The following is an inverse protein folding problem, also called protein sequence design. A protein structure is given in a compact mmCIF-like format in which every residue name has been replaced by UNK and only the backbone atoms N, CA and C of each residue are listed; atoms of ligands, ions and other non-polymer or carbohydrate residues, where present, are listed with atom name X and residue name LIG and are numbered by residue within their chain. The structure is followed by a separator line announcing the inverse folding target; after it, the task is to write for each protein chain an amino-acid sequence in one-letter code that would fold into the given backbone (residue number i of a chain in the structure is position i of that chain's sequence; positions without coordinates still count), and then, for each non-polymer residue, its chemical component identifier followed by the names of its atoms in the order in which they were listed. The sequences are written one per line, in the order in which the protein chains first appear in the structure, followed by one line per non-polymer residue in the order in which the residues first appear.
data_IF_277682720270
#
_entry.id   IF_277682720270
#
_cell.length_a   1.000
_cell.length_b   1.000
_cell.length_c   1.000
_cell.angle_alpha   90.00
_cell.angle_beta   90.00
_cell.angle_gamma   90.00
#
_symmetry.space_group_name_H-M   'P 1'
#
loop_
_entity.id
_entity.type
_entity.pdbx_description
1 polymer ?
#
# COMPACT_ATOMS: atom_id res chain seq x y z
N UNK A 1 -14.98 25.40 13.59
CA UNK A 1 -14.91 25.72 14.75
C UNK A 1 -13.57 24.98 15.58
N UNK A 2 -12.80 24.15 14.50
CA UNK A 2 -11.73 23.42 15.25
C UNK A 2 -10.40 23.88 15.24
N UNK A 3 -9.68 24.78 15.22
CA UNK A 3 -8.81 26.01 15.41
C UNK A 3 -8.67 26.12 16.90
N UNK A 4 -9.91 26.39 17.55
CA UNK A 4 -9.85 25.92 19.09
C UNK A 4 -9.10 24.59 19.53
N UNK A 5 -9.63 23.74 19.37
CA UNK A 5 -9.19 22.52 19.78
C UNK A 5 -7.52 22.21 20.16
N UNK A 6 -7.09 22.45 18.77
CA UNK A 6 -5.24 21.92 18.86
C UNK A 6 -4.66 23.14 19.47
N UNK A 7 -5.02 24.49 20.05
CA UNK A 7 -4.76 25.42 20.81
C UNK A 7 -4.97 25.28 21.98
N UNK A 8 -6.13 24.49 22.48
CA UNK A 8 -6.63 24.20 24.16
C UNK A 8 -5.72 22.99 24.24
N UNK A 9 -5.24 21.88 23.56
CA UNK A 9 -4.46 20.97 23.57
C UNK A 9 -3.39 21.42 24.10
N UNK A 10 -2.60 21.47 23.38
CA UNK A 10 -1.50 22.52 23.61
C UNK A 10 -0.83 23.23 24.61
N UNK A 11 -2.21 24.81 24.89
CA UNK A 11 -1.67 24.93 25.93
C UNK A 11 -2.34 24.64 27.20
N UNK A 12 -2.39 23.23 26.87
CA UNK A 12 -2.74 22.22 28.53
C UNK A 12 -1.69 21.31 28.70
N UNK A 13 -0.51 21.33 27.72
CA UNK A 13 0.61 20.52 27.64
C UNK A 13 1.02 21.31 29.20
N UNK A 14 1.80 20.46 30.11
CA UNK A 14 2.98 21.09 31.24
C UNK A 14 4.20 21.43 30.86
N UNK A 15 4.50 22.81 30.97
CA UNK A 15 5.53 23.51 30.54
C UNK A 15 7.01 22.81 30.28
N UNK A 16 7.07 22.04 31.55
CA UNK A 16 8.44 21.13 31.31
C UNK A 16 8.04 19.33 30.05
N UNK A 17 7.15 19.87 29.08
CA UNK A 17 6.99 18.85 28.28
C UNK A 17 6.89 19.60 27.10
N UNK A 18 7.46 20.77 26.69
CA UNK A 18 7.12 22.09 25.72
C UNK A 18 8.62 22.69 26.11
N UNK A 19 9.79 22.28 24.54
CA UNK A 19 10.51 22.91 24.41
C UNK A 19 10.59 23.75 23.01
N UNK A 20 10.71 24.89 23.29
CA UNK A 20 10.67 26.58 22.34
C UNK A 20 12.33 26.62 22.16
N UNK A 21 12.37 27.69 20.92
CA UNK A 21 13.91 27.82 20.39
C UNK A 21 14.89 26.46 20.28
N UNK A 22 14.14 25.51 19.58
CA UNK A 22 14.87 24.31 19.30
C UNK A 22 15.92 24.36 18.13
N UNK A 23 16.30 25.65 17.78
CA UNK A 23 17.56 25.68 16.94
C UNK A 23 18.87 26.11 17.64
N UNK A 24 18.50 25.86 19.08
CA UNK A 24 19.40 26.59 19.85
C UNK A 24 20.26 24.78 20.54
N UNK A 25 21.51 25.10 20.59
CA UNK A 25 22.56 23.85 20.91
C UNK A 25 21.95 23.30 22.04
N UNK A 26 21.86 24.04 23.19
CA UNK A 26 21.51 24.27 24.70
C UNK A 26 20.25 23.20 24.67
N UNK A 27 19.30 23.80 23.95
CA UNK A 27 17.72 23.26 23.61
C UNK A 27 17.65 21.83 23.73
N UNK A 28 18.67 21.89 22.41
CA UNK A 28 18.64 20.15 21.53
C UNK A 28 19.38 19.43 22.82
N UNK A 29 20.19 19.48 23.39
CA UNK A 29 21.09 18.69 24.57
C UNK A 29 20.06 18.34 25.38
N UNK A 30 19.05 19.51 25.94
CA UNK A 30 18.09 19.12 27.08
C UNK A 30 16.81 18.27 25.99
N UNK A 31 16.59 18.21 25.24
CA UNK A 31 15.49 17.40 24.08
C UNK A 31 16.12 16.12 24.61
N UNK A 32 17.45 16.06 24.26
CA UNK A 32 18.44 14.83 24.03
C UNK A 32 18.31 13.96 25.50
N UNK A 33 18.71 14.81 26.45
CA UNK A 33 18.67 14.34 28.26
C UNK A 33 17.43 14.06 28.39
N UNK A 34 16.35 14.81 28.18
CA UNK A 34 15.00 14.67 29.20
C UNK A 34 14.07 13.42 28.04
N UNK A 35 14.57 13.18 26.75
CA UNK A 35 13.59 12.34 26.16
C UNK A 35 14.41 10.91 25.81
N UNK A 36 15.58 11.02 25.75
CA UNK A 36 16.28 9.44 25.98
C UNK A 36 15.50 8.24 26.48
N UNK A 37 15.30 7.82 25.30
CA UNK A 37 15.08 6.28 25.62
C UNK A 37 13.32 6.31 26.08
N UNK A 38 12.64 7.49 26.24
CA UNK A 38 11.29 7.81 26.41
C UNK A 38 10.83 7.58 24.84
N UNK A 39 9.61 6.22 24.96
CA UNK A 39 8.78 6.35 23.72
C UNK A 39 7.52 7.32 24.47
N UNK A 40 6.80 7.90 23.28
CA UNK A 40 5.30 8.44 23.41
C UNK A 40 5.22 9.30 22.18
N UNK A 41 4.05 10.01 22.10
CA UNK A 41 3.61 10.95 21.00
C UNK A 41 4.14 12.24 21.03
N UNK A 42 4.71 13.03 19.76
CA UNK A 42 5.14 14.46 19.96
C UNK A 42 4.83 15.00 18.94
N UNK A 43 4.51 16.63 18.85
CA UNK A 43 4.17 17.54 17.68
C UNK A 43 5.24 18.55 17.77
N UNK A 44 5.60 18.82 16.47
CA UNK A 44 6.28 19.87 16.06
C UNK A 44 5.38 21.19 15.15
N UNK A 45 5.55 21.68 16.13
CA UNK A 45 4.47 23.54 15.97
C UNK A 45 4.96 24.24 14.82
N UNK A 46 4.22 24.74 13.94
CA UNK A 46 5.18 26.08 13.48
C UNK A 46 4.38 27.22 14.24
N UNK A 47 4.80 28.06 14.86
CA UNK A 47 4.42 28.89 15.65
C UNK A 47 3.95 30.25 14.93
N UNK A 48 4.22 30.31 13.72
CA UNK A 48 3.81 31.37 12.71
C UNK A 48 2.18 31.15 12.59
N UNK A 49 1.87 29.37 12.03
CA UNK A 49 0.68 29.07 11.10
C UNK A 49 0.18 28.27 11.79
N UNK A 50 0.53 27.62 13.26
CA UNK A 50 -0.15 26.68 13.57
C UNK A 50 0.27 25.23 13.34
N UNK A 51 0.42 25.28 12.02
CA UNK A 51 0.74 23.57 11.55
C UNK A 51 1.64 22.81 12.30
N UNK A 52 0.90 21.91 12.32
CA UNK A 52 1.62 20.40 13.25
C UNK A 52 2.28 19.51 12.32
N UNK A 53 3.43 18.76 12.92
CA UNK A 53 3.62 17.51 12.32
C UNK A 53 3.46 16.74 14.03
N UNK A 54 2.76 15.52 14.09
CA UNK A 54 2.30 14.70 14.93
C UNK A 54 3.34 13.56 14.71
N UNK A 55 3.99 12.98 15.38
CA UNK A 55 5.19 11.77 15.31
C UNK A 55 4.61 10.97 16.35
N UNK A 56 5.37 9.79 16.74
CA UNK A 56 4.99 8.82 17.05
C UNK A 56 6.34 7.85 17.18
N UNK A 57 7.07 7.69 18.58
CA UNK A 57 8.43 6.67 18.72
C UNK A 57 8.79 6.06 20.08
N UNK A 58 9.23 4.97 20.12
CA UNK A 58 10.11 4.31 21.32
C UNK A 58 11.27 5.19 21.65
N UNK A 59 11.68 6.25 20.65
CA UNK A 59 13.06 7.21 21.36
C UNK A 59 12.71 8.57 20.72
N UNK A 60 11.71 9.23 21.34
CA UNK A 60 11.32 10.74 21.31
C UNK A 60 12.92 11.61 20.80
N UNK A 61 13.90 11.30 21.78
CA UNK A 61 15.17 12.56 21.69
C UNK A 61 15.33 11.75 19.99
N UNK A 62 16.00 10.76 20.26
CA UNK A 62 16.71 10.24 18.62
C UNK A 62 15.73 11.03 17.16
N UNK A 63 14.58 10.68 17.57
CA UNK A 63 13.09 10.48 16.54
C UNK A 63 13.01 12.29 16.32
N UNK A 64 13.14 13.21 17.03
CA UNK A 64 13.09 14.37 17.44
C UNK A 64 14.26 14.93 16.63
N UNK A 65 15.09 14.94 17.21
CA UNK A 65 16.54 15.15 16.62
C UNK A 65 16.75 14.85 15.18
N UNK A 66 16.65 13.60 14.85
CA UNK A 66 16.39 13.28 13.51
C UNK A 66 15.92 14.19 12.40
N UNK A 67 14.30 14.84 12.98
CA UNK A 67 14.44 15.99 12.36
C UNK A 67 14.35 17.72 12.23
N UNK A 68 15.11 17.54 12.91
CA UNK A 68 16.00 18.42 13.20
C UNK A 68 17.01 19.10 12.62
N UNK A 69 17.87 17.98 12.37
CA UNK A 69 19.19 17.60 12.13
C UNK A 69 19.38 17.32 10.87
N UNK A 70 18.39 16.33 10.38
CA UNK A 70 18.70 15.49 9.22
C UNK A 70 17.20 15.63 8.14
N UNK A 71 18.11 16.18 6.80
CA UNK A 71 16.47 16.47 6.01
C UNK A 71 15.90 15.29 5.40
N UNK A 72 16.24 14.14 5.81
CA UNK A 72 15.63 12.95 5.46
C UNK A 72 14.55 12.18 5.97
N UNK A 73 13.76 13.46 6.42
CA UNK A 73 12.58 12.99 7.51
C UNK A 73 11.15 13.22 6.74
N UNK A 74 9.90 13.93 7.21
CA UNK A 74 8.71 14.04 6.11
C UNK A 74 9.46 15.59 5.51
N UNK A 75 8.57 15.46 4.02
CA UNK A 75 9.47 16.53 3.16
C UNK A 75 8.75 17.99 3.39
N UNK A 76 7.43 17.52 3.99
CA UNK A 76 6.34 18.90 4.11
C UNK A 76 7.04 19.98 5.46
N UNK A 77 7.47 19.32 6.07
CA UNK A 77 7.80 19.81 7.80
C UNK A 77 9.11 19.80 7.34
N UNK A 78 10.11 19.59 6.02
CA UNK A 78 11.41 19.81 5.96
C UNK A 78 11.50 21.32 5.18
N UNK A 79 10.21 21.27 4.26
CA UNK A 79 10.17 22.66 3.25
C UNK A 79 9.88 23.64 4.07
N UNK A 80 8.74 23.38 5.35
CA UNK A 80 8.59 24.15 6.22
C UNK A 80 9.47 24.74 6.93
N UNK A 81 10.19 24.10 7.34
CA UNK A 81 11.60 24.73 8.33
C UNK A 81 12.43 24.92 7.33
N UNK A 82 12.79 25.08 6.32
CA UNK A 82 13.38 25.61 5.28
C UNK A 82 13.00 26.85 5.19
N UNK A 83 11.58 27.37 4.46
CA UNK A 83 10.89 28.37 4.50
C UNK A 83 10.89 29.30 5.72
N UNK A 84 10.39 28.78 6.78
CA UNK A 84 10.23 29.86 8.41
C UNK A 84 11.37 30.07 8.83
N UNK A 85 12.66 28.80 8.93
CA UNK A 85 13.37 29.11 9.64
C UNK A 85 13.20 28.00 11.05
N UNK A 86 14.45 27.81 11.69
CA UNK A 86 13.76 26.70 12.57
C UNK A 86 13.48 27.41 14.01
N UNK A 87 14.00 28.72 14.33
CA UNK A 87 13.56 29.38 15.47
C UNK A 87 12.21 29.46 15.47
N UNK A 88 11.09 29.11 14.66
CA UNK A 88 9.76 29.65 14.43
C UNK A 88 8.68 28.16 14.61
N UNK A 89 9.44 26.96 15.38
CA UNK A 89 9.30 26.01 15.49
C UNK A 89 9.15 25.28 16.83
N UNK A 90 8.84 25.00 17.49
CA UNK A 90 8.20 24.05 19.51
C UNK A 90 7.79 22.76 18.99
N UNK A 91 8.67 21.72 19.84
CA UNK A 91 8.54 20.58 20.05
C UNK A 91 7.26 20.54 21.42
N UNK A 92 6.52 20.12 21.30
CA UNK A 92 5.61 19.72 22.34
C UNK A 92 5.39 18.00 22.82
N UNK A 93 5.82 17.72 23.97
CA UNK A 93 5.32 15.99 24.19
C UNK A 93 3.65 15.73 24.48
N UNK A 94 3.32 15.24 23.90
CA UNK A 94 1.69 15.17 24.05
C UNK A 94 1.32 13.70 24.82
N UNK A 95 1.78 12.95 24.55
CA UNK A 95 1.43 11.75 25.26
C UNK A 95 3.02 10.97 25.30
N UNK A 96 3.34 10.27 26.94
CA UNK A 96 4.70 10.01 27.26
C UNK A 96 3.87 8.00 27.28
N UNK A 97 4.52 7.47 26.76
CA UNK A 97 4.27 5.94 27.11
C UNK A 97 4.63 5.11 28.45
N UNK A 98 4.21 4.56 29.11
CA UNK A 98 4.74 4.21 30.40
C UNK A 98 5.09 3.50 30.72
N UNK A 99 6.55 3.90 31.26
CA UNK A 99 8.09 3.03 31.41
C UNK A 99 8.10 1.49 32.30
N UNK A 100 6.84 1.49 32.74
CA UNK A 100 6.57 0.54 33.81
C UNK A 100 5.14 -0.62 32.92
N UNK A 101 4.64 -0.53 32.04
CA UNK A 101 3.92 -1.62 31.96
C UNK A 101 4.33 -2.78 31.61
N UNK A 102 3.76 -3.80 32.04
CA UNK A 102 3.93 -5.22 32.18
C UNK A 102 3.60 -5.74 30.42
N UNK A 103 3.63 -4.90 29.28
CA UNK A 103 2.75 -4.92 27.74
C UNK A 103 4.01 -5.35 27.31
N UNK A 104 3.63 -6.14 26.80
CA UNK A 104 4.96 -7.03 25.50
C UNK A 104 5.60 -5.77 24.29
N UNK A 105 6.61 -5.98 23.64
CA UNK A 105 6.88 -4.85 22.98
C UNK A 105 5.62 -5.06 21.52
N UNK A 106 4.69 -6.06 21.20
CA UNK A 106 3.58 -5.78 20.09
C UNK A 106 2.53 -4.91 20.44
N UNK A 107 2.27 -5.22 22.00
CA UNK A 107 1.10 -4.16 22.70
C UNK A 107 1.33 -2.96 22.37
N UNK A 108 2.62 -2.84 23.23
CA UNK A 108 3.68 -1.39 22.76
C UNK A 108 3.30 -0.61 21.52
N UNK A 109 4.01 -1.56 20.55
CA UNK A 109 3.51 -0.74 18.97
C UNK A 109 2.13 -0.61 18.57
N UNK A 110 1.12 -1.55 19.22
CA UNK A 110 0.00 -1.14 19.43
C UNK A 110 -0.89 0.24 19.39
N UNK A 111 -0.53 0.23 20.91
CA UNK A 111 -0.84 1.33 21.95
C UNK A 111 -0.06 2.89 20.87
N UNK A 112 1.01 2.41 20.50
CA UNK A 112 1.72 3.84 19.91
C UNK A 112 1.08 4.06 18.51
N UNK A 113 0.83 3.27 18.02
CA UNK A 113 -0.30 3.35 16.76
C UNK A 113 -2.04 4.10 16.69
N UNK A 114 -2.51 3.62 17.33
CA UNK A 114 -3.84 3.74 18.22
C UNK A 114 -3.61 5.36 18.81
N UNK A 115 -2.87 5.66 19.58
CA UNK A 115 -2.29 6.99 20.21
C UNK A 115 -1.92 8.17 19.15
N UNK A 116 -1.11 7.75 18.67
CA UNK A 116 -0.70 8.45 16.85
C UNK A 116 -2.09 8.61 16.03
N UNK A 117 -2.94 7.67 15.41
CA UNK A 117 -4.14 7.99 15.18
C UNK A 117 -5.15 8.94 15.41
N UNK A 118 -4.94 8.96 17.11
CA UNK A 118 -5.95 9.71 18.08
C UNK A 118 -5.39 11.51 17.66
N UNK A 119 -4.17 11.58 17.93
CA UNK A 119 -3.64 13.15 18.06
C UNK A 119 -3.67 13.30 16.08
N UNK A 120 -3.64 12.33 15.37
CA UNK A 120 -3.35 13.05 13.85
C UNK A 120 -5.09 13.30 13.48
N UNK A 121 -6.29 12.69 14.05
CA UNK A 121 -7.44 12.84 13.90
C UNK A 121 -7.69 14.27 14.50
N UNK A 122 -7.23 14.53 15.92
CA UNK A 122 -7.46 15.93 16.42
C UNK A 122 -6.81 17.40 15.88
N UNK A 123 -5.72 17.13 14.94
CA UNK A 123 -5.15 18.17 14.60
C UNK A 123 -5.54 18.06 12.89
N UNK A 124 -6.30 19.26 12.26
CA UNK A 124 -6.63 19.12 11.44
C UNK A 124 -5.20 19.60 10.32
N UNK A 125 -5.21 20.87 10.64
CA UNK A 125 -3.93 21.28 9.32
C UNK A 125 -2.57 20.64 9.98
N UNK A 126 -1.98 19.93 9.01
CA UNK A 126 -0.77 18.99 9.56
C UNK A 126 0.34 18.79 8.45
N UNK A 127 1.28 18.73 8.55
CA UNK A 127 2.68 18.25 7.85
C UNK A 127 2.44 16.57 7.21
N UNK A 128 1.86 16.30 8.08
CA UNK A 128 1.70 14.49 8.11
C UNK A 128 1.21 14.35 6.85
N UNK A 129 1.85 13.43 6.06
CA UNK A 129 1.59 12.47 4.44
C UNK A 129 0.67 11.46 4.41
N UNK A 130 0.88 10.91 5.06
CA UNK A 130 -0.19 10.14 5.75
C UNK A 130 -1.17 10.04 6.50
N UNK A 131 -2.29 10.17 6.67
CA UNK A 131 -3.66 10.16 7.29
C UNK A 131 -3.88 9.04 8.55
N UNK A 132 -2.84 7.78 8.24
CA UNK A 132 -3.37 6.61 8.53
C UNK A 132 -2.11 6.49 9.37
N UNK A 133 -1.62 6.66 11.33
CA UNK A 133 -0.66 5.42 11.62
C UNK A 133 0.11 4.40 11.27
N UNK A 134 0.80 4.14 11.33
CA UNK A 134 1.35 3.10 11.22
C UNK A 134 1.54 2.10 9.77
N UNK A 135 0.60 3.09 8.95
CA UNK A 135 1.14 2.56 7.40
C UNK A 135 2.72 2.86 7.35
N UNK A 136 3.33 2.27 6.68
CA UNK A 136 4.60 2.21 6.17
C UNK A 136 4.15 2.46 4.57
N UNK A 137 4.76 3.30 3.41
CA UNK A 137 4.60 3.75 2.19
C UNK A 137 3.93 2.21 1.26
N UNK A 138 4.70 1.47 1.68
CA UNK A 138 4.58 -0.13 0.95
C UNK A 138 3.26 -0.22 0.99
N UNK A 139 2.31 -0.58 -0.46
CA UNK A 139 1.58 -0.60 -0.89
C UNK A 139 0.65 0.83 -1.24
N UNK A 140 0.95 1.46 -0.68
CA UNK A 140 0.18 3.27 -1.20
C UNK A 140 -0.23 3.57 -2.41
N UNK A 141 -1.05 2.86 -2.77
CA UNK A 141 -1.28 3.58 -4.25
C UNK A 141 -1.25 5.46 -4.92
N UNK A 142 -0.31 5.18 -6.11
CA UNK A 142 -0.86 7.27 -5.94
C UNK A 142 -2.25 7.21 -6.45
N UNK A 143 -2.48 8.19 -6.32
CA UNK A 143 -3.88 8.92 -6.85
C UNK A 143 -3.97 8.97 -8.34
N UNK A 144 -5.12 8.53 -8.92
CA UNK A 144 -5.36 9.08 -10.43
C UNK A 144 -4.66 10.06 -11.11
N UNK A 145 -5.08 11.12 -10.09
CA UNK A 145 -4.34 12.99 -10.56
C UNK A 145 -2.68 12.89 -10.64
N UNK A 146 -1.80 12.03 -9.71
CA UNK A 146 -1.17 11.51 -9.46
C UNK A 146 -0.10 10.62 -10.35
N UNK A 147 -0.55 9.94 -10.80
CA UNK A 147 -0.33 8.86 -11.95
C UNK A 147 -0.29 9.52 -13.02
N UNK A 148 -1.17 10.59 -13.44
CA UNK A 148 -1.36 11.21 -14.35
C UNK A 148 -0.24 12.51 -14.73
N UNK A 149 0.34 12.55 -13.64
CA UNK A 149 1.56 13.83 -13.40
C UNK A 149 2.83 13.42 -13.78
N UNK A 150 2.88 11.60 -12.85
CA UNK A 150 4.49 11.16 -13.00
C UNK A 150 4.31 11.00 -14.88
N UNK A 151 3.10 10.20 -15.72
CA UNK A 151 3.17 9.84 -16.95
C UNK A 151 3.55 11.25 -17.50
N UNK A 152 3.01 11.92 -17.18
CA UNK A 152 3.29 13.51 -18.54
C UNK A 152 4.65 13.73 -18.27
N UNK A 153 5.33 14.16 -16.73
CA UNK A 153 7.04 14.00 -16.87
C UNK A 153 7.85 13.20 -17.20
N UNK A 154 7.61 11.58 -17.30
CA UNK A 154 8.38 11.05 -17.60
C UNK A 154 8.28 11.37 -19.38
N UNK A 155 7.09 10.86 -19.66
CA UNK A 155 7.15 11.83 -21.36
C UNK A 155 7.78 12.91 -21.92
N UNK A 156 7.98 14.00 -20.67
CA UNK A 156 8.04 15.48 -21.40
C UNK A 156 10.38 14.92 -20.74
N UNK A 157 10.46 14.35 -19.89
CA UNK A 157 11.40 14.17 -19.66
C UNK A 157 12.89 13.41 -20.43
N UNK A 158 14.01 14.54 -21.07
CA UNK A 158 14.92 14.10 -21.63
C UNK A 158 15.33 12.55 -21.48
N UNK A 159 15.88 12.28 -20.28
CA UNK A 159 16.27 10.80 -19.71
C UNK A 159 15.79 9.70 -19.78
N UNK A 160 14.26 9.73 -19.91
CA UNK A 160 13.19 8.47 -20.75
C UNK A 160 13.01 8.55 -22.34
N UNK A 161 13.17 9.20 -22.33
CA UNK A 161 12.87 9.67 -24.65
C UNK A 161 13.11 9.14 -24.89
N UNK A 162 12.90 7.75 -25.90
CA UNK A 162 13.89 7.03 -26.99
C UNK A 162 14.36 6.31 -26.38
N UNK A 163 15.04 5.81 -25.12
CA UNK A 163 15.87 4.98 -24.53
C UNK A 163 15.32 3.48 -24.66
N UNK A 164 15.56 2.91 -25.50
CA UNK A 164 15.55 1.81 -25.94
C UNK A 164 16.66 0.87 -24.78
N UNK A 165 16.55 -0.38 -23.75
CA UNK A 165 17.74 -1.34 -23.79
C UNK A 165 18.64 -1.85 -25.15
N UNK A 166 19.76 -1.32 -24.77
CA UNK A 166 20.58 -2.01 -25.87
C UNK A 166 20.58 -3.68 -25.87
N UNK A 167 20.22 -3.98 -27.55
CA UNK A 167 20.61 -5.83 -27.57
C UNK A 167 21.49 -6.31 -26.47
N UNK A 168 22.78 -6.22 -25.84
CA UNK A 168 23.28 -6.44 -24.65
C UNK A 168 22.35 -6.84 -23.43
N UNK A 169 22.43 -5.43 -23.24
CA UNK A 169 21.18 -5.28 -21.82
C UNK A 169 20.13 -5.94 -21.90
N UNK A 170 19.49 -6.36 -23.02
CA UNK A 170 18.09 -7.42 -23.00
C UNK A 170 18.24 -8.55 -23.00
N UNK A 171 19.69 -8.53 -23.21
CA UNK A 171 20.26 -10.32 -23.66
C UNK A 171 20.82 -11.03 -22.09
N UNK A 172 21.43 -9.70 -21.72
CA UNK A 172 21.80 -9.96 -20.26
C UNK A 172 20.25 -10.10 -19.07
N UNK A 173 19.16 -9.21 -19.22
CA UNK A 173 17.75 -9.31 -18.49
C UNK A 173 17.44 -11.02 -18.86
N UNK A 174 17.20 -11.54 -20.11
CA UNK A 174 16.66 -12.96 -20.83
C UNK A 174 17.76 -13.84 -19.63
N UNK A 175 18.82 -13.69 -19.46
CA UNK A 175 19.73 -14.77 -19.46
C UNK A 175 19.28 -15.17 -17.99
N UNK A 176 18.86 -13.76 -17.13
CA UNK A 176 19.01 -13.88 -15.48
C UNK A 176 17.75 -14.58 -15.36
N UNK A 177 16.94 -14.57 -16.46
CA UNK A 177 15.21 -15.26 -16.25
C UNK A 177 15.21 -16.58 -16.59
N UNK A 178 16.20 -17.17 -17.49
CA UNK A 178 16.35 -18.19 -18.01
C UNK A 178 17.25 -19.44 -17.56
N UNK A 179 16.89 -20.87 -17.93
CA UNK A 179 17.40 -21.89 -16.67
C UNK A 179 17.97 -21.75 -15.38
N UNK A 180 18.92 -22.06 -15.17
CA UNK A 180 19.05 -22.29 -13.25
C UNK A 180 19.38 -20.86 -13.09
N UNK A 181 19.36 -19.88 -13.56
CA UNK A 181 19.35 -18.69 -13.53
C UNK A 181 18.12 -17.94 -13.05
N UNK A 182 17.26 -18.44 -12.93
CA UNK A 182 15.91 -18.23 -12.95
C UNK A 182 15.54 -18.39 -11.17
N UNK A 183 15.41 -17.34 -10.70
CA UNK A 183 14.76 -17.81 -9.05
C UNK A 183 14.19 -18.78 -8.71
N UNK A 184 13.25 -19.48 -10.24
CA UNK A 184 12.07 -20.43 -9.97
C UNK A 184 12.35 -21.85 -10.57
N UNK A 185 13.39 -21.68 -10.88
CA UNK A 185 14.25 -22.71 -11.53
C UNK A 185 14.19 -23.96 -10.14
N UNK A 186 13.53 -24.88 -10.50
CA UNK A 186 13.81 -26.38 -9.74
C UNK A 186 12.76 -26.30 -8.65
N UNK A 187 11.81 -25.13 -8.75
CA UNK A 187 11.03 -25.37 -7.81
C UNK A 187 9.68 -25.66 -7.84
N UNK A 188 9.37 -26.83 -7.07
CA UNK A 188 7.80 -27.25 -7.44
C UNK A 188 7.10 -26.20 -7.23
N UNK A 189 5.91 -26.42 -7.88
CA UNK A 189 4.28 -25.96 -7.62
C UNK A 189 3.84 -26.81 -6.72
N UNK A 190 3.57 -25.33 -5.86
CA UNK A 190 2.44 -26.24 -4.49
C UNK A 190 1.32 -26.36 -5.28
N UNK A 191 0.94 -27.00 -4.22
CA UNK A 191 -0.75 -28.01 -4.75
C UNK A 191 -1.63 -26.91 -4.69
N UNK A 192 -1.67 -25.83 -3.52
CA UNK A 192 -2.17 -24.49 -3.66
C UNK A 192 -2.59 -23.90 -4.89
N UNK A 193 -1.44 -23.63 -5.39
CA UNK A 193 -1.32 -23.00 -6.20
C UNK A 193 -1.82 -23.79 -8.13
N UNK A 194 -1.28 -24.77 -7.99
CA UNK A 194 -1.90 -26.17 -8.60
C UNK A 194 -3.41 -25.48 -9.18
N UNK A 195 -3.95 -25.85 -7.75
CA UNK A 195 -5.28 -26.19 -7.46
C UNK A 195 -5.89 -24.09 -8.26
N UNK A 196 -5.15 -23.41 -7.76
CA UNK A 196 -5.63 -21.93 -8.17
C UNK A 196 -5.82 -21.69 -9.49
N UNK A 197 -4.52 -21.93 -10.41
CA UNK A 197 -4.13 -22.05 -11.46
C UNK A 197 -5.50 -23.01 -12.51
N UNK A 198 -5.20 -24.06 -12.40
CA UNK A 198 -6.97 -25.37 -12.33
C UNK A 198 -8.50 -24.36 -12.57
N UNK A 199 -8.60 -23.42 -11.16
CA UNK A 199 -9.75 -22.94 -11.08
C UNK A 199 -9.44 -21.90 -12.16
N UNK A 200 -8.23 -21.12 -12.36
CA UNK A 200 -8.37 -19.87 -13.25
C UNK A 200 -8.78 -20.15 -15.02
N UNK A 201 -8.10 -21.24 -15.39
CA UNK A 201 -7.83 -21.52 -16.60
C UNK A 201 -9.40 -22.94 -16.65
N UNK A 202 -9.60 -23.50 -15.72
CA UNK A 202 -11.43 -24.04 -16.04
C UNK A 202 -12.31 -23.27 -16.15
N UNK A 203 -12.56 -23.29 -17.57
CA UNK A 203 -14.16 -22.67 -18.21
C UNK A 203 -14.63 -23.92 -17.98
N UNK A 204 -16.31 -23.22 -17.98
CA UNK A 204 -17.36 -24.00 -17.57
C UNK A 204 -18.18 -24.33 -19.38
N UNK A 205 -18.83 -24.89 -19.75
CA UNK A 205 -19.20 -25.38 -20.87
C UNK A 205 -20.29 -25.78 -20.43
N UNK A 206 -21.69 -25.59 -21.34
CA UNK A 206 -22.94 -26.10 -21.32
C UNK A 206 -23.06 -26.87 -22.76
N UNK A 207 -24.26 -28.39 -22.12
CA UNK A 207 -24.83 -28.90 -23.25
C UNK A 207 -26.39 -28.50 -23.18
N UNK A 208 -26.92 -28.40 -24.37
CA UNK A 208 -27.76 -28.69 -24.92
C UNK A 208 -28.78 -29.42 -25.29
N UNK A 209 -29.94 -29.65 -25.40
CA UNK A 209 -30.25 -30.47 -26.48
C UNK A 209 -30.74 -29.54 -28.17
N UNK A 210 -30.57 -29.59 -29.06
CA UNK A 210 -30.58 -29.10 -30.10
C UNK A 210 -32.03 -28.37 -30.73
N UNK A 211 -33.11 -29.37 -30.60
CA UNK A 211 -34.66 -28.90 -31.22
C UNK A 211 -35.07 -28.47 -29.96
N UNK A 212 -35.10 -28.87 -28.42
CA UNK A 212 -35.72 -27.82 -27.38
C UNK A 212 -34.92 -26.65 -26.92
N UNK A 213 -33.76 -25.99 -27.06
CA UNK A 213 -32.69 -25.60 -26.28
C UNK A 213 -32.54 -25.99 -25.15
N UNK A 214 -33.29 -26.89 -24.02
CA UNK A 214 -33.39 -27.01 -23.29
C UNK A 214 -31.57 -27.43 -22.64
N UNK A 215 -31.17 -26.82 -21.20
CA UNK A 215 -29.99 -27.42 -21.06
C UNK A 215 -30.33 -29.05 -20.65
N UNK A 216 -29.30 -29.65 -20.80
CA UNK A 216 -28.80 -31.12 -20.62
C UNK A 216 -28.31 -31.42 -19.40
N UNK A 217 -26.82 -30.61 -19.52
CA UNK A 217 -25.76 -30.37 -18.43
C UNK A 217 -25.17 -29.23 -18.68
N UNK A 218 -23.99 -29.34 -17.16
CA UNK A 218 -23.53 -28.15 -17.01
C UNK A 218 -22.35 -28.62 -16.37
N UNK A 219 -20.90 -28.13 -17.11
CA UNK A 219 -19.79 -28.82 -16.47
C UNK A 219 -18.58 -27.34 -15.89
N UNK A 220 -18.22 -28.18 -14.91
CA UNK A 220 -17.39 -26.65 -14.51
C UNK A 220 -16.00 -27.22 -15.13
N UNK A 221 -15.83 -28.16 -15.77
CA UNK A 221 -14.42 -28.00 -16.71
C UNK A 221 -14.50 -29.22 -18.06
N UNK A 222 -14.17 -28.84 -19.00
CA UNK A 222 -14.35 -29.46 -20.78
C UNK A 222 -13.83 -30.74 -20.65
N UNK A 223 -12.82 -30.97 -19.45
CA UNK A 223 -12.47 -32.00 -19.52
C UNK A 223 -13.66 -33.05 -19.31
N UNK A 224 -14.23 -33.06 -17.95
CA UNK A 224 -16.26 -33.73 -17.63
C UNK A 224 -16.77 -33.93 -18.64
N UNK A 225 -16.68 -33.34 -19.90
CA UNK A 225 -17.95 -33.17 -21.05
C UNK A 225 -17.05 -34.46 -21.65
N UNK A 226 -15.89 -33.85 -22.37
CA UNK A 226 -15.03 -34.84 -23.10
C UNK A 226 -14.93 -36.44 -22.51
N UNK A 227 -15.48 -37.07 -21.05
CA UNK A 227 -15.26 -38.15 -20.77
C UNK A 227 -16.58 -38.67 -20.60
N UNK A 228 -17.65 -37.76 -20.46
CA UNK A 228 -18.94 -38.00 -20.57
C UNK A 228 -19.82 -38.56 -22.25
N UNK A 229 -19.14 -37.44 -23.06
CA UNK A 229 -19.23 -37.58 -24.34
C UNK A 229 -18.81 -38.83 -25.29
N UNK A 230 -17.34 -38.89 -24.38
CA UNK A 230 -16.73 -39.96 -24.79
C UNK A 230 -16.75 -39.02 -26.47
N UNK A 231 -15.52 -37.88 -26.27
CA UNK A 231 -15.30 -37.15 -27.61
C UNK A 231 -13.97 -36.21 -27.20
N UNK A 232 -13.28 -36.01 -28.09
CA UNK A 232 -11.89 -35.04 -27.96
C UNK A 232 -11.81 -33.78 -28.18
N UNK A 233 -11.42 -33.17 -26.95
CA UNK A 233 -11.37 -31.55 -26.33
C UNK A 233 -11.28 -30.86 -27.91
N UNK A 234 -10.62 -31.12 -28.68
CA UNK A 234 -10.71 -30.53 -29.81
C UNK A 234 -12.05 -30.86 -30.61
N UNK A 235 -12.80 -31.06 -30.28
CA UNK A 235 -13.83 -31.32 -31.28
C UNK A 235 -15.21 -30.33 -30.53
N UNK A 236 -14.74 -30.49 -29.09
CA UNK A 236 -15.63 -29.32 -28.19
C UNK A 236 -15.35 -28.03 -28.56
N UNK A 237 -14.05 -27.91 -28.58
CA UNK A 237 -13.60 -26.47 -28.90
C UNK A 237 -14.12 -25.69 -30.40
N UNK A 238 -14.06 -26.58 -31.21
CA UNK A 238 -15.01 -26.54 -32.68
C UNK A 238 -15.83 -26.43 -32.39
N UNK A 239 -17.11 -26.90 -31.93
CA UNK A 239 -18.44 -26.85 -31.87
C UNK A 239 -18.57 -25.72 -31.55
N UNK A 240 -18.51 -25.19 -29.66
CA UNK A 240 -18.44 -24.24 -29.27
C UNK A 240 -18.14 -22.89 -29.76
N UNK A 241 -17.08 -22.81 -30.42
CA UNK A 241 -16.69 -21.75 -31.51
C UNK A 241 -17.88 -21.81 -32.68
N UNK A 242 -17.55 -22.76 -33.70
CA UNK A 242 -18.72 -22.35 -34.64
C UNK A 242 -19.55 -22.45 -34.26
N UNK A 243 -20.67 -22.91 -33.24
CA UNK A 243 -22.07 -22.85 -32.99
C UNK A 243 -22.58 -23.88 -33.60
N UNK A 244 -22.11 -24.42 -34.13
CA UNK A 244 -22.87 -25.58 -34.91
C UNK A 244 -23.07 -26.85 -34.37
N UNK A 245 -24.52 -27.30 -34.60
CA UNK A 245 -24.99 -28.47 -33.51
C UNK A 245 -24.04 -29.47 -34.13
N UNK A 246 -24.03 -30.01 -32.83
CA UNK A 246 -22.79 -31.35 -32.85
C UNK A 246 -23.85 -33.15 -32.62
N UNK A 247 -23.46 -33.76 -33.55
CA UNK A 247 -23.92 -34.99 -33.71
C UNK A 247 -25.88 -34.70 -34.10
N UNK A 248 -26.34 -33.88 -34.70
CA UNK A 248 -27.50 -32.93 -34.93
C UNK A 248 -28.83 -33.32 -33.82
N UNK A 249 -27.81 -32.95 -32.41
CA UNK A 249 -28.83 -33.59 -31.02
C UNK A 249 -28.27 -32.59 -30.33
N UNK A 250 -26.94 -32.25 -30.47
CA UNK A 250 -26.21 -30.97 -29.30
C UNK A 250 -26.01 -29.86 -29.55
N UNK A 251 -26.04 -28.45 -28.68
CA UNK A 251 -25.68 -27.15 -28.94
C UNK A 251 -24.57 -27.22 -27.73
N UNK A 252 -23.53 -26.79 -27.58
CA UNK A 252 -22.43 -26.74 -26.74
C UNK A 252 -22.19 -25.11 -27.04
N UNK A 253 -22.09 -24.55 -25.74
CA UNK A 253 -21.54 -22.74 -25.48
C UNK A 253 -20.74 -23.23 -24.06
N UNK A 254 -20.31 -21.34 -24.01
CA UNK A 254 -19.34 -21.52 -23.01
C UNK A 254 -20.28 -20.16 -22.01
N UNK A 255 -21.53 -19.71 -22.22
CA UNK A 255 -22.10 -19.31 -21.44
C UNK A 255 -23.59 -19.93 -21.79
N UNK A 256 -24.42 -19.51 -20.27
CA UNK A 256 -25.68 -20.05 -20.61
C UNK A 256 -26.50 -19.60 -21.09
N UNK A 257 -27.29 -19.89 -22.10
CA UNK A 257 -28.00 -19.44 -22.81
C UNK A 257 -29.71 -19.48 -21.84
N UNK A 258 -30.06 -17.96 -21.68
CA UNK A 258 -31.17 -17.37 -21.14
C UNK A 258 -32.04 -17.40 -21.99
N UNK A 259 -33.63 -18.17 -20.95
CA UNK A 259 -34.93 -18.54 -21.62
C UNK A 259 -35.58 -17.24 -21.87
N UNK A 260 -35.35 -16.30 -22.96
CA UNK A 260 -36.21 -15.31 -23.20
C UNK A 260 -35.80 -14.58 -24.78
N UNK A 261 -36.52 -15.84 -25.37
CA UNK A 261 -37.80 -15.34 -26.64
C UNK A 261 -37.92 -16.67 -27.35
#
# INVERSE_FOLDING_TARGET
MELFNSKIILSSIPENQVYKSIHQPSILSLIKDNLNKLGGIYAIVNINDGRTYIGSSMNLAKRVIEHITHQHSNIYLQNAIKKYGLENFSVYILELLPASSNLTEEELYTLLIELEQKYLDLFEDKYNINPTAGKSRVGSKHSEASKKLMSEWRKENPSFLNKTHSLDIIEKMRMRMSGSNNPMFGKPVTEDNKKLISELFSKKVYLYDANTLKLINKYDKQMDMTKDLNISSKTIIKYKDSGKVFREKYVITSYELNDEN
#
